data_IF_605066282089
#
_entry.id   IF_605066282089
#
_cell.length_a   1.000
_cell.length_b   1.000
_cell.length_c   1.000
_cell.angle_alpha   90.00
_cell.angle_beta   90.00
_cell.angle_gamma   90.00
#
_symmetry.space_group_name_H-M   'P 1'
#
loop_
_entity.id
_entity.type
_entity.pdbx_description
1 polymer ?
#
# COMPACT_ATOMS: atom_id res chain seq x y z
N UNK A 1 16.27 31.07 -4.32
CA UNK A 1 18.22 31.54 -4.80
C UNK A 1 19.25 31.19 -5.37
N UNK A 2 18.98 30.94 -6.20
CA UNK A 2 20.21 30.44 -7.32
C UNK A 2 20.98 29.08 -6.80
N UNK A 3 22.10 29.22 -7.20
CA UNK A 3 22.82 28.35 -6.74
C UNK A 3 23.69 28.60 -5.60
N UNK A 4 24.06 27.51 -4.40
CA UNK A 4 25.18 27.61 -3.39
C UNK A 4 26.11 27.19 -3.55
N UNK A 5 27.49 27.52 -4.39
CA UNK A 5 28.26 26.81 -4.89
C UNK A 5 27.78 26.49 -6.10
N UNK A 6 28.44 24.55 -6.31
CA UNK A 6 27.95 24.32 -7.70
C UNK A 6 26.62 23.43 -6.59
N UNK A 7 25.78 23.73 -6.22
CA UNK A 7 24.49 23.04 -5.70
C UNK A 7 23.20 23.83 -5.85
N UNK A 8 22.22 23.29 -6.57
CA UNK A 8 20.96 23.87 -7.12
C UNK A 8 20.02 23.65 -6.05
N UNK A 9 19.62 25.35 -5.68
CA UNK A 9 18.73 25.11 -4.43
C UNK A 9 16.91 25.55 -4.99
N UNK A 10 16.16 24.01 -4.38
CA UNK A 10 14.46 24.41 -4.71
C UNK A 10 14.11 25.32 -3.29
N UNK A 11 13.47 26.19 -3.82
CA UNK A 11 12.91 26.90 -2.96
C UNK A 11 11.24 26.73 -2.67
N UNK A 12 10.63 25.78 -1.83
CA UNK A 12 9.49 25.83 -1.20
C UNK A 12 8.95 26.52 -0.52
N UNK A 13 8.14 27.81 -0.93
CA UNK A 13 7.74 28.69 -0.25
C UNK A 13 6.35 28.61 0.62
N UNK A 14 6.31 28.90 1.86
CA UNK A 14 4.59 28.98 2.08
C UNK A 14 4.35 27.13 2.91
N UNK A 15 5.45 26.39 2.80
CA UNK A 15 5.41 24.90 3.01
C UNK A 15 6.25 24.60 4.00
N UNK A 16 5.59 23.49 4.73
CA UNK A 16 6.35 23.07 6.11
C UNK A 16 7.25 21.28 5.11
N UNK A 17 8.66 21.27 5.12
CA UNK A 17 9.37 20.36 5.07
C UNK A 17 9.40 18.88 6.18
N UNK A 18 8.62 17.89 6.06
CA UNK A 18 8.78 16.86 6.94
C UNK A 18 9.53 15.54 6.15
N UNK A 19 10.53 14.98 6.82
CA UNK A 19 10.54 13.39 6.74
C UNK A 19 8.96 12.74 6.58
N UNK A 20 9.68 11.63 5.39
CA UNK A 20 8.08 10.85 5.14
C UNK A 20 7.97 10.14 6.10
N UNK A 21 6.48 9.87 5.91
CA UNK A 21 5.64 8.95 7.28
C UNK A 21 6.15 8.00 7.02
N UNK A 22 5.59 6.99 8.21
CA UNK A 22 5.98 5.50 8.47
C UNK A 22 4.80 5.01 8.89
N UNK A 23 3.73 3.98 7.97
CA UNK A 23 2.46 3.56 8.17
C UNK A 23 2.93 1.98 9.00
N UNK A 24 2.85 1.79 10.16
CA UNK A 24 3.45 0.18 10.46
C UNK A 24 2.46 -0.61 10.47
N UNK A 25 1.33 -0.62 9.73
CA UNK A 25 0.43 -1.40 9.75
C UNK A 25 -0.53 -1.26 8.45
N UNK A 26 -0.93 -1.61 7.35
CA UNK A 26 -1.77 -1.36 6.36
C UNK A 26 -1.80 -2.78 5.58
N UNK A 27 -3.32 -2.78 5.04
CA UNK A 27 -3.51 -4.28 4.47
C UNK A 27 -3.82 -3.60 2.48
N UNK A 28 -2.72 -4.11 2.03
CA UNK A 28 -2.66 -3.88 0.67
C UNK A 28 -4.10 -4.45 -0.08
N UNK A 29 -4.67 -5.70 -0.37
CA UNK A 29 -5.51 -5.97 -0.77
C UNK A 29 -6.70 -5.32 -0.46
N UNK A 30 -7.10 -4.43 0.58
CA UNK A 30 -8.32 -4.11 0.66
C UNK A 30 -8.60 -2.32 0.26
N UNK A 31 -7.60 -2.06 -0.44
CA UNK A 31 -7.98 -0.35 -1.00
C UNK A 31 -9.29 -0.23 -1.57
N UNK A 32 -10.03 -1.41 -2.36
CA UNK A 32 -11.31 -1.10 -2.87
C UNK A 32 -12.48 -1.52 -1.96
N UNK A 33 -12.05 -1.56 -0.32
CA UNK A 33 -13.31 -1.82 0.29
C UNK A 33 -13.02 -1.04 1.29
N UNK A 34 -11.98 0.29 1.28
CA UNK A 34 -12.08 1.15 2.73
C UNK A 34 -13.53 1.62 2.53
N UNK A 35 -13.59 2.03 4.18
CA UNK A 35 -15.39 2.55 3.90
C UNK A 35 -16.82 2.03 4.13
N UNK A 36 -16.52 0.29 3.42
CA UNK A 36 -17.59 -0.46 3.37
C UNK A 36 -18.56 -0.40 4.82
N UNK A 37 -19.39 -0.72 4.81
CA UNK A 37 -20.72 -0.74 5.64
C UNK A 37 -20.35 -2.14 7.26
N UNK A 38 -20.39 -1.46 7.91
CA UNK A 38 -19.56 -1.86 9.07
C UNK A 38 -20.58 -2.67 10.07
N UNK A 39 -20.78 -3.85 10.33
CA UNK A 39 -20.72 -4.56 11.71
C UNK A 39 -19.41 -5.15 12.24
N UNK A 40 -19.00 -6.05 12.98
CA UNK A 40 -18.11 -5.95 13.97
C UNK A 40 -16.84 -6.62 13.14
N UNK A 41 -15.89 -6.83 13.70
CA UNK A 41 -15.06 -7.56 12.90
C UNK A 41 -15.36 -8.87 12.46
N UNK A 42 -15.79 -9.89 13.24
CA UNK A 42 -15.55 -11.27 12.42
C UNK A 42 -16.34 -10.78 11.13
N UNK A 43 -17.92 -10.59 11.39
CA UNK A 43 -18.87 -10.16 9.88
C UNK A 43 -18.60 -9.41 8.70
N UNK A 44 -17.71 -8.30 9.05
CA UNK A 44 -16.66 -7.76 8.36
C UNK A 44 -15.62 -8.36 6.99
N UNK A 45 -15.10 -9.13 8.43
CA UNK A 45 -14.08 -10.32 7.62
C UNK A 45 -14.60 -11.10 6.57
N UNK A 46 -15.20 -11.63 7.11
CA UNK A 46 -16.31 -12.64 6.06
C UNK A 46 -17.32 -11.91 4.94
N UNK A 47 -17.84 -10.91 4.75
CA UNK A 47 -18.35 -10.18 3.95
C UNK A 47 -17.91 -9.50 3.44
N UNK A 48 -17.11 -8.46 3.80
CA UNK A 48 -16.16 -7.74 2.84
C UNK A 48 -14.43 -8.28 2.57
N UNK A 49 -13.64 -8.12 3.88
CA UNK A 49 -12.38 -9.00 3.43
C UNK A 49 -12.30 -10.01 2.46
N UNK A 50 -12.34 -11.04 3.27
CA UNK A 50 -12.38 -12.41 1.92
C UNK A 50 -13.21 -12.07 0.83
N UNK A 51 -14.28 -12.00 0.68
CA UNK A 51 -14.20 -11.37 -0.99
C UNK A 51 -13.36 -10.69 -1.87
N UNK A 52 -12.96 -9.53 -1.24
CA UNK A 52 -12.17 -8.24 -1.53
C UNK A 52 -10.79 -9.59 -1.96
N UNK A 53 -10.31 -9.79 -0.86
CA UNK A 53 -8.86 -10.04 -1.45
C UNK A 53 -8.64 -11.24 -2.05
N UNK A 54 -10.10 -11.76 -2.60
CA UNK A 54 -10.21 -13.04 -3.06
C UNK A 54 -9.92 -12.53 -4.70
N UNK A 55 -9.90 -11.63 -4.93
CA UNK A 55 -9.49 -11.16 -6.37
C UNK A 55 -8.07 -11.14 -6.87
N UNK A 56 -7.30 -10.76 -5.30
CA UNK A 56 -5.93 -10.91 -5.80
C UNK A 56 -5.32 -12.50 -6.17
N UNK A 57 -6.23 -13.61 -6.31
CA UNK A 57 -6.01 -14.47 -7.42
C UNK A 57 -5.57 -14.25 -8.84
N UNK A 58 -5.93 -12.81 -9.04
CA UNK A 58 -5.50 -12.48 -10.32
C UNK A 58 -4.36 -11.52 -10.40
N UNK A 59 -3.48 -11.84 -11.01
CA UNK A 59 -2.20 -10.78 -11.57
C UNK A 59 -2.81 -9.57 -12.06
N UNK A 60 -3.45 -9.81 -12.49
CA UNK A 60 -3.69 -8.25 -13.40
C UNK A 60 -4.80 -7.38 -12.69
N UNK A 61 -5.73 -7.86 -12.00
CA UNK A 61 -5.85 -7.10 -10.79
C UNK A 61 -5.00 -6.57 -9.56
N UNK A 62 -4.19 -7.30 -9.25
CA UNK A 62 -2.80 -7.03 -8.40
C UNK A 62 -2.16 -6.11 -8.47
N UNK A 63 -1.87 -5.97 -9.54
CA UNK A 63 -0.94 -5.32 -10.73
C UNK A 63 -1.72 -3.77 -10.66
N UNK A 64 -3.15 -3.42 -10.56
CA UNK A 64 -3.52 -2.47 -11.42
C UNK A 64 -3.96 -1.44 -9.62
N UNK A 65 -3.97 -2.46 -8.40
CA UNK A 65 -3.90 -2.12 -7.31
C UNK A 65 -3.05 -1.76 -6.86
N UNK A 66 -1.83 -2.18 -6.77
CA UNK A 66 -0.82 -2.35 -6.37
C UNK A 66 -0.62 -0.61 -6.84
N UNK A 67 -0.09 -0.24 -8.03
CA UNK A 67 0.32 1.13 -8.80
C UNK A 67 -1.27 2.15 -7.67
N UNK A 68 -2.24 2.00 -7.37
CA UNK A 68 -3.60 2.52 -7.00
C UNK A 68 -3.49 2.96 -5.65
N UNK A 69 -2.57 1.91 -4.73
CA UNK A 69 -2.28 1.73 -3.42
C UNK A 69 -1.00 2.75 -3.41
N UNK A 70 0.48 2.62 -4.11
CA UNK A 70 1.16 3.29 -3.85
C UNK A 70 1.31 4.53 -3.89
N UNK A 71 -0.02 4.91 -5.24
CA UNK A 71 0.08 6.20 -5.69
C UNK A 71 -0.90 7.24 -4.21
N UNK A 72 -1.41 6.48 -3.62
CA UNK A 72 -1.97 6.71 -2.78
C UNK A 72 -1.64 7.29 -1.47
N UNK A 73 -0.13 6.11 -1.20
CA UNK A 73 0.21 6.29 0.44
C UNK A 73 1.26 7.58 -0.32
N UNK A 74 2.30 7.56 -1.15
CA UNK A 74 2.68 8.98 -1.45
C UNK A 74 2.06 9.98 -1.94
N UNK A 75 0.61 10.23 -1.88
CA UNK A 75 0.01 11.19 -1.89
C UNK A 75 -0.07 11.96 -0.78
N UNK A 76 -0.54 10.77 0.43
CA UNK A 76 -0.67 11.09 1.34
C UNK A 76 0.31 11.41 2.94
N UNK A 77 1.84 10.97 1.78
CA UNK A 77 3.29 11.44 2.25
C UNK A 77 3.96 10.54 3.02
N UNK A 78 2.97 9.40 2.85
CA UNK A 78 3.82 7.42 3.20
C UNK A 78 5.06 7.44 2.38
N UNK A 79 6.42 7.14 2.93
CA UNK A 79 7.00 7.01 2.22
C UNK A 79 7.64 6.12 2.39
N UNK A 80 7.24 4.86 3.79
CA UNK A 80 7.55 3.66 3.76
C UNK A 80 6.57 2.80 5.16
N UNK A 81 6.31 2.02 4.19
CA UNK A 81 5.00 0.75 4.94
C UNK A 81 5.24 -0.40 5.62
N UNK A 82 4.48 -0.94 6.62
CA UNK A 82 4.64 -2.39 7.02
C UNK A 82 3.47 -2.85 6.31
N UNK A 83 3.31 -3.79 5.18
CA UNK A 83 2.54 -3.74 4.59
C UNK A 83 1.72 -5.34 4.61
N UNK A 84 0.22 -5.94 4.72
CA UNK A 84 -0.16 -6.94 4.40
C UNK A 84 -0.73 -6.84 2.97
N UNK A 85 0.00 -8.18 2.58
CA UNK A 85 -0.54 -8.53 1.31
C UNK A 85 -1.69 -9.63 1.68
N UNK A 86 -2.23 -10.55 0.15
CA UNK A 86 -3.37 -11.49 0.91
C UNK A 86 -2.39 -12.86 0.50
N UNK A 87 -3.58 -13.95 0.94
CA UNK A 87 -2.74 -14.93 0.48
C UNK A 87 -2.10 -15.83 -0.66
N UNK A 88 -2.17 -14.80 -2.03
CA UNK A 88 -1.52 -15.22 -3.27
C UNK A 88 -0.22 -14.50 -3.45
N UNK A 89 0.23 -15.62 -3.85
CA UNK A 89 1.83 -15.08 -4.02
C UNK A 89 2.00 -13.81 -5.19
N UNK A 90 0.64 -13.90 -5.92
CA UNK A 90 1.28 -13.20 -7.49
C UNK A 90 0.63 -11.69 -6.56
N UNK A 91 -0.04 -11.49 -5.47
CA UNK A 91 -0.67 -10.25 -4.73
C UNK A 91 0.52 -9.23 -4.19
N UNK A 92 1.76 -10.47 -3.70
CA UNK A 92 2.90 -9.60 -3.05
C UNK A 92 3.71 -9.57 -4.09
N UNK A 93 4.15 -10.26 -4.94
CA UNK A 93 5.07 -10.14 -5.96
C UNK A 93 4.68 -8.53 -6.91
N UNK A 94 3.32 -8.58 -7.16
CA UNK A 94 2.81 -7.02 -7.41
C UNK A 94 3.23 -6.12 -6.95
N UNK A 95 3.01 -6.17 -5.38
CA UNK A 95 3.40 -4.86 -4.84
C UNK A 95 5.20 -4.51 -4.65
N UNK A 96 6.05 -5.68 -4.33
CA UNK A 96 7.47 -5.69 -4.60
C UNK A 96 7.76 -5.31 -5.99
N UNK A 97 7.10 -5.46 -7.15
CA UNK A 97 7.53 -4.99 -8.48
C UNK A 97 6.80 -3.47 -8.58
N UNK A 98 6.06 -3.31 -8.38
CA UNK A 98 5.21 -1.73 -8.30
C UNK A 98 6.62 -0.98 -6.97
N UNK A 99 6.63 -1.06 -6.08
CA UNK A 99 7.39 -0.34 -5.20
C UNK A 99 9.10 -0.54 -5.69
N UNK A 100 9.39 -1.45 -6.19
CA UNK A 100 10.88 -1.20 -6.81
C UNK A 100 10.93 -0.53 -8.12
N UNK A 101 9.58 -0.43 -8.81
CA UNK A 101 9.60 0.61 -9.87
C UNK A 101 9.93 2.38 -9.61
N UNK A 102 9.51 2.49 -8.02
CA UNK A 102 9.90 3.51 -7.51
C UNK A 102 10.97 3.95 -6.38
N UNK A 103 11.43 2.97 -6.55
CA UNK A 103 12.99 2.68 -5.34
C UNK A 103 12.10 3.33 -4.04
N UNK A 104 11.24 2.63 -3.28
CA UNK A 104 10.62 2.62 -2.43
C UNK A 104 10.89 1.72 -1.34
N UNK A 105 10.89 2.09 -0.31
CA UNK A 105 11.55 0.86 0.83
C UNK A 105 9.95 0.49 1.42
N UNK A 106 10.01 -0.80 1.22
CA UNK A 106 8.18 -1.05 1.84
C UNK A 106 8.81 -2.69 2.65
N UNK A 107 8.49 -2.64 3.27
CA UNK A 107 8.36 -4.29 3.92
C UNK A 107 6.83 -4.78 4.01
N UNK A 108 6.90 -6.10 3.89
CA UNK A 108 5.72 -6.53 2.78
C UNK A 108 5.77 -8.23 3.02
N UNK A 109 4.83 -8.73 3.29
CA UNK A 109 4.54 -10.70 3.56
C UNK A 109 3.22 -10.62 2.79
N UNK A 110 3.26 -12.56 2.43
CA UNK A 110 2.17 -13.12 2.11
C UNK A 110 2.02 -13.59 3.16
N UNK A 111 0.66 -13.15 3.20
CA UNK A 111 -0.14 -13.37 4.16
C UNK A 111 -0.59 -15.08 4.62
N UNK A 112 -0.59 -15.82 5.83
CA UNK A 112 -0.42 -17.03 5.86
C UNK A 112 -1.70 -17.36 6.96
N UNK A 113 -2.49 -17.86 5.93
CA UNK A 113 -3.87 -18.75 6.71
C UNK A 113 -4.33 -20.18 6.13
N UNK A 114 -4.88 -21.04 7.20
CA UNK A 114 -5.23 -22.25 6.37
C UNK A 114 -6.20 -22.71 7.11
N UNK A 115 -6.99 -21.87 8.10
CA UNK A 115 -8.23 -22.44 8.46
C UNK A 115 -9.24 -21.32 8.94
N UNK A 116 -10.50 -21.64 8.95
CA UNK A 116 -11.24 -20.29 9.39
C UNK A 116 -11.34 -18.89 8.30
N UNK A 117 -10.80 -19.13 6.94
CA UNK A 117 -10.30 -18.16 5.94
C UNK A 117 -10.97 -19.31 4.84
N UNK A 118 -10.88 -18.29 3.62
CA UNK A 118 -11.22 -18.80 2.32
C UNK A 118 -10.11 -19.58 1.66
#
# INVERSE_FOLDING_TARGET
LGEIGDVEVFEYRDALITPGFIDTHIHFPQTGMIASYGEQLLDWLNTYTFPTERQFGDQAHADQVAEIFLQELLRNGTTTALVFGSVHRQSVESLFEAARRLDLRLIAGKVMMDRNAP
#
